data_IF_145578759120
#
_entry.id   IF_145578759120
#
_cell.length_a   1.000
_cell.length_b   1.000
_cell.length_c   1.000
_cell.angle_alpha   90.00
_cell.angle_beta   90.00
_cell.angle_gamma   90.00
#
_symmetry.space_group_name_H-M   'P 1'
#
loop_
_entity.id
_entity.type
_entity.pdbx_description
1 polymer ?
#
# COMPACT_ATOMS: atom_id res chain seq x y z
N UNK A 1 39.30 49.32 3.13
CA UNK A 1 39.41 48.59 1.48
C UNK A 1 38.35 47.60 1.09
N UNK A 2 38.68 46.55 2.16
CA UNK A 2 37.93 45.37 1.81
C UNK A 2 36.42 45.44 1.61
N UNK A 3 36.08 46.11 2.96
CA UNK A 3 34.84 46.29 2.98
C UNK A 3 33.60 46.80 1.97
N UNK A 4 33.96 47.31 0.81
CA UNK A 4 33.45 48.66 0.28
C UNK A 4 33.81 47.85 -0.82
N UNK A 5 34.87 46.42 -1.29
CA UNK A 5 34.92 45.64 -2.21
C UNK A 5 33.57 44.62 -2.05
N UNK A 6 33.14 44.21 -1.06
CA UNK A 6 32.28 43.12 -0.84
C UNK A 6 30.93 44.12 -1.26
N UNK A 7 30.70 45.38 -1.06
CA UNK A 7 29.51 45.54 -1.19
C UNK A 7 29.31 45.75 -2.61
N UNK A 8 30.37 46.08 -3.27
CA UNK A 8 30.27 45.98 -4.51
C UNK A 8 29.76 44.50 -5.01
N UNK A 9 30.30 43.67 -4.64
CA UNK A 9 30.36 42.31 -5.18
C UNK A 9 28.87 41.87 -5.05
N UNK A 10 28.11 42.46 -4.11
CA UNK A 10 26.56 42.38 -3.48
C UNK A 10 26.05 43.19 -4.56
N UNK A 11 26.39 44.37 -4.88
CA UNK A 11 25.67 44.93 -6.01
C UNK A 11 25.48 44.29 -7.45
N UNK A 12 26.39 43.96 -7.51
CA UNK A 12 26.81 42.87 -8.79
C UNK A 12 25.62 41.82 -8.75
N UNK A 13 25.48 41.42 -7.83
CA UNK A 13 24.76 39.91 -7.73
C UNK A 13 23.76 40.25 -7.48
N UNK A 14 22.85 41.59 -6.89
CA UNK A 14 21.99 42.15 -7.56
C UNK A 14 21.86 42.00 -9.02
N UNK A 15 22.62 43.00 -9.44
CA UNK A 15 22.32 43.41 -10.90
C UNK A 15 21.93 42.17 -11.73
N UNK A 16 22.54 41.08 -11.60
CA UNK A 16 22.63 39.86 -12.26
C UNK A 16 21.67 38.74 -12.01
N UNK A 17 20.52 39.38 -10.98
CA UNK A 17 19.20 38.37 -10.73
C UNK A 17 18.10 38.69 -12.47
N UNK A 18 18.59 38.09 -13.09
CA UNK A 18 17.44 38.47 -13.99
C UNK A 18 15.70 38.78 -13.38
N UNK A 19 15.69 39.93 -14.16
CA UNK A 19 13.94 40.77 -13.94
C UNK A 19 12.67 40.01 -14.54
N UNK A 20 12.78 38.96 -14.17
CA UNK A 20 11.75 38.15 -14.37
C UNK A 20 10.54 38.75 -13.14
N UNK A 21 9.69 39.22 -14.15
CA UNK A 21 8.48 40.32 -13.21
C UNK A 21 7.41 39.35 -12.54
N UNK A 22 7.79 39.38 -11.17
CA UNK A 22 7.12 38.20 -10.32
C UNK A 22 5.50 38.70 -10.84
N UNK A 23 5.48 37.64 -11.64
CA UNK A 23 3.53 37.04 -11.83
C UNK A 23 2.85 36.50 -10.62
N UNK A 24 1.56 36.95 -10.60
CA UNK A 24 1.04 36.25 -9.44
C UNK A 24 1.27 34.14 -10.07
N UNK A 25 0.94 34.24 -11.22
CA UNK A 25 1.18 32.55 -11.35
C UNK A 25 2.63 31.90 -10.69
N UNK A 26 3.39 32.72 -11.06
CA UNK A 26 5.12 32.37 -10.95
C UNK A 26 5.02 31.63 -9.26
N UNK A 27 4.48 33.16 -8.79
CA UNK A 27 4.27 32.87 -6.67
C UNK A 27 3.25 31.34 -6.26
N UNK A 28 2.71 31.60 -7.14
CA UNK A 28 1.47 30.30 -6.92
C UNK A 28 2.51 28.82 -7.25
N UNK A 29 2.74 28.74 -8.22
CA UNK A 29 4.01 27.69 -9.42
C UNK A 29 4.96 27.13 -7.81
N UNK A 30 6.32 28.54 -7.98
CA UNK A 30 7.11 28.55 -6.59
C UNK A 30 7.05 27.63 -4.95
N UNK A 31 5.68 28.71 -4.81
CA UNK A 31 4.88 28.38 -3.70
C UNK A 31 4.38 27.10 -3.12
N UNK A 32 3.69 26.53 -4.34
CA UNK A 32 2.90 24.96 -4.31
C UNK A 32 4.22 23.34 -4.20
N UNK A 33 4.99 24.34 -4.96
CA UNK A 33 6.36 23.19 -5.21
C UNK A 33 7.18 23.52 -4.14
N UNK A 34 7.32 24.72 -3.40
CA UNK A 34 8.35 24.86 -2.17
C UNK A 34 7.26 23.76 -0.93
N UNK A 35 6.49 24.53 -0.83
CA UNK A 35 5.35 23.75 0.05
C UNK A 35 4.78 22.80 0.37
N UNK A 36 4.59 22.35 -1.21
CA UNK A 36 4.37 20.93 -1.08
C UNK A 36 6.05 19.76 -0.79
N UNK A 37 6.84 19.88 -1.51
CA UNK A 37 7.78 19.61 -1.14
C UNK A 37 7.86 19.72 0.71
N UNK A 38 8.13 20.43 1.35
CA UNK A 38 8.28 20.99 2.55
C UNK A 38 7.54 20.12 3.58
N UNK A 39 5.92 19.53 2.91
CA UNK A 39 5.03 18.70 3.37
C UNK A 39 5.59 17.68 3.55
N UNK A 40 5.96 17.33 2.00
CA UNK A 40 6.37 15.79 1.91
C UNK A 40 7.19 15.33 2.80
N UNK A 41 8.00 16.14 2.94
CA UNK A 41 9.18 15.92 3.51
C UNK A 41 9.40 15.91 5.24
N UNK A 42 8.46 16.90 5.68
CA UNK A 42 7.86 16.03 7.20
C UNK A 42 6.68 15.18 7.35
N UNK A 43 6.35 14.37 6.17
CA UNK A 43 5.52 13.44 6.62
C UNK A 43 6.54 11.73 5.78
N UNK A 44 7.70 11.87 5.04
CA UNK A 44 8.11 10.99 4.18
C UNK A 44 8.84 9.95 5.53
N UNK A 45 8.93 10.16 6.72
CA UNK A 45 9.09 9.32 7.83
C UNK A 45 8.27 8.59 8.40
N UNK A 46 7.31 8.91 8.31
CA UNK A 46 5.74 8.49 9.03
C UNK A 46 5.53 7.57 7.83
N UNK A 47 5.47 7.84 6.59
CA UNK A 47 5.07 7.13 5.43
C UNK A 47 5.93 5.74 5.31
N UNK A 48 7.50 6.04 5.61
CA UNK A 48 8.48 4.68 5.74
C UNK A 48 8.25 4.16 6.68
N UNK A 49 7.87 4.91 8.10
CA UNK A 49 8.02 4.09 8.92
C UNK A 49 6.28 3.27 9.09
N UNK A 50 5.55 3.68 8.37
CA UNK A 50 4.20 2.77 8.47
C UNK A 50 4.45 1.78 7.16
N UNK A 51 5.14 2.04 6.11
CA UNK A 51 5.70 1.24 5.30
C UNK A 51 6.85 -0.16 5.80
N UNK A 52 7.32 0.06 6.77
CA UNK A 52 8.34 -0.87 7.43
C UNK A 52 7.34 -1.76 8.18
N UNK A 53 6.29 -1.22 8.94
CA UNK A 53 5.48 -1.78 9.68
C UNK A 53 5.20 -2.59 8.56
N UNK A 54 4.67 -2.59 7.97
CA UNK A 54 3.81 -3.60 6.90
C UNK A 54 4.55 -4.43 6.38
N UNK A 55 5.58 -4.34 5.91
CA UNK A 55 6.80 -4.77 5.75
C UNK A 55 6.84 -6.04 6.78
N UNK A 56 7.21 -5.62 8.02
CA UNK A 56 7.42 -6.64 9.35
C UNK A 56 6.25 -7.39 9.78
N UNK A 57 5.12 -6.85 9.24
CA UNK A 57 3.44 -7.76 9.35
C UNK A 57 3.88 -8.59 8.45
N UNK A 58 4.16 -8.06 7.18
CA UNK A 58 4.48 -9.62 5.95
C UNK A 58 5.28 -10.92 6.51
N UNK A 59 6.34 -10.37 7.46
CA UNK A 59 7.21 -11.13 8.29
C UNK A 59 6.43 -12.30 9.09
N UNK A 60 4.83 -10.93 9.67
CA UNK A 60 4.22 -11.82 10.78
C UNK A 60 3.23 -12.30 9.88
N UNK A 61 3.50 -14.17 9.42
CA UNK A 61 2.40 -14.61 8.55
C UNK A 61 1.19 -14.37 8.79
N UNK A 62 -0.22 -14.12 7.80
CA UNK A 62 -1.47 -14.11 8.18
C UNK A 62 -2.48 -15.46 8.65
N UNK A 63 -2.01 -15.62 10.25
CA UNK A 63 -2.08 -17.19 10.15
C UNK A 63 -4.02 -18.06 9.96
N UNK A 64 -4.78 -17.01 9.47
CA UNK A 64 -5.41 -17.35 8.33
C UNK A 64 -5.68 -17.86 6.90
N UNK A 65 -4.61 -17.48 6.41
CA UNK A 65 -3.88 -17.72 5.46
C UNK A 65 -3.01 -19.18 5.07
N UNK A 66 -2.56 -19.73 6.38
CA UNK A 66 -1.55 -20.70 6.58
C UNK A 66 -2.68 -21.94 6.32
N UNK A 67 -2.08 -23.19 5.43
CA UNK A 67 -3.37 -24.23 5.01
C UNK A 67 -3.57 -25.48 6.06
N UNK A 68 -2.84 -25.42 7.61
CA UNK A 68 -2.89 -25.94 8.39
C UNK A 68 -4.57 -25.22 9.23
N UNK A 69 -4.19 -23.81 8.95
CA UNK A 69 -5.90 -23.26 10.09
C UNK A 69 -7.31 -23.22 8.38
N UNK A 70 -7.03 -24.37 7.72
CA UNK A 70 -8.10 -24.18 6.28
C UNK A 70 -8.41 -25.47 6.68
N UNK A 71 -9.80 -25.86 6.29
CA UNK A 71 -10.88 -26.57 6.24
C UNK A 71 -11.85 -26.28 5.51
N UNK A 72 -11.63 -27.07 4.12
CA UNK A 72 -12.61 -27.45 3.42
C UNK A 72 -13.95 -27.96 3.53
N UNK A 73 -14.73 -27.13 3.12
CA UNK A 73 -16.61 -27.80 3.55
C UNK A 73 -17.45 -27.38 2.68
N UNK A 74 -18.53 -27.62 2.95
CA UNK A 74 -19.67 -27.31 2.29
C UNK A 74 -20.68 -26.85 3.01
N UNK A 75 -21.31 -25.68 2.65
CA UNK A 75 -22.38 -24.76 3.07
C UNK A 75 -23.78 -25.44 2.85
N UNK A 76 -24.42 -25.75 3.91
CA UNK A 76 -25.80 -26.31 4.20
C UNK A 76 -26.85 -25.52 3.88
N UNK A 77 -26.73 -24.68 4.39
CA UNK A 77 -28.05 -23.82 4.55
C UNK A 77 -29.25 -23.19 3.41
N UNK A 78 -29.02 -23.77 2.40
CA UNK A 78 -29.88 -23.94 1.03
C UNK A 78 -29.47 -25.24 0.40
N UNK A 79 -30.45 -25.76 -0.39
CA UNK A 79 -29.53 -26.58 -1.51
C UNK A 79 -28.85 -26.66 -2.21
N UNK A 80 -27.84 -25.79 -2.68
CA UNK A 80 -27.08 -25.17 -3.44
C UNK A 80 -25.87 -26.35 -3.21
N UNK A 81 -25.38 -26.29 -1.77
CA UNK A 81 -24.39 -26.63 -1.25
C UNK A 81 -22.79 -26.20 -1.58
N UNK A 82 -23.29 -24.81 -1.48
CA UNK A 82 -21.70 -24.25 -2.26
C UNK A 82 -20.77 -24.41 -1.30
N UNK A 83 -19.50 -24.96 -2.36
CA UNK A 83 -18.29 -24.91 -1.36
C UNK A 83 -17.68 -23.75 -0.91
N UNK A 84 -16.72 -24.41 0.42
CA UNK A 84 -16.53 -23.27 1.41
C UNK A 84 -15.27 -23.50 1.73
N UNK A 85 -14.46 -22.84 2.36
CA UNK A 85 -13.12 -22.54 2.80
C UNK A 85 -13.50 -21.94 4.19
N UNK A 86 -13.64 -22.57 5.29
CA UNK A 86 -13.47 -22.55 6.91
C UNK A 86 -11.84 -22.17 7.47
N UNK A 87 -11.54 -20.92 7.66
CA UNK A 87 -10.23 -20.81 8.18
C UNK A 87 -10.74 -20.71 9.70
N UNK A 88 -9.49 -21.63 10.63
CA UNK A 88 -9.81 -21.91 11.57
C UNK A 88 -8.23 -20.53 13.19
N UNK A 89 -8.83 -20.46 13.69
CA UNK A 89 -7.86 -19.92 14.68
C UNK A 89 -8.52 -19.95 16.22
N UNK A 90 -6.85 -20.51 16.59
CA UNK A 90 -6.74 -20.86 18.13
C UNK A 90 -8.04 -22.44 18.17
N UNK A 91 -8.73 -23.15 17.24
CA UNK A 91 -9.74 -24.17 16.99
C UNK A 91 -10.96 -23.71 16.92
N UNK A 92 -11.04 -22.33 16.40
CA UNK A 92 -12.60 -21.67 16.38
C UNK A 92 -11.70 -21.20 14.84
N UNK A 93 -13.85 -21.73 14.04
CA UNK A 93 -13.77 -21.10 13.24
C UNK A 93 -14.38 -19.42 13.11
N UNK A 94 -13.59 -18.67 11.92
CA UNK A 94 -13.33 -17.44 12.49
C UNK A 94 -13.60 -16.32 11.05
N UNK A 95 -13.60 -17.32 9.93
CA UNK A 95 -14.11 -16.98 8.79
C UNK A 95 -14.16 -17.98 7.67
N UNK A 96 -15.41 -17.63 6.93
CA UNK A 96 -15.70 -18.70 5.92
C UNK A 96 -15.56 -17.48 4.43
N UNK A 97 -14.53 -18.45 3.57
CA UNK A 97 -14.45 -17.97 2.35
C UNK A 97 -15.08 -18.94 1.05
N UNK A 98 -14.86 -18.68 0.01
CA UNK A 98 -15.45 -19.72 -0.98
C UNK A 98 -14.46 -20.25 -1.51
N UNK A 99 -13.95 -21.74 -1.29
CA UNK A 99 -13.32 -22.40 -2.51
C UNK A 99 -12.95 -22.30 -3.70
N UNK A 100 -11.60 -21.86 -3.78
CA UNK A 100 -10.74 -21.22 -5.06
C UNK A 100 -11.09 -22.26 -6.11
N UNK A 101 -10.81 -23.92 -5.77
CA UNK A 101 -10.80 -24.64 -6.15
C UNK A 101 -12.16 -25.13 -7.67
N UNK A 102 -13.01 -24.20 -6.72
CA UNK A 102 -14.82 -24.48 -7.51
C UNK A 102 -14.92 -23.65 -8.18
N UNK A 103 -15.35 -23.92 -9.80
CA UNK A 103 -16.10 -22.77 -10.39
C UNK A 103 -17.17 -21.98 -9.89
N UNK A 104 -18.28 -22.90 -8.75
CA UNK A 104 -19.15 -21.80 -8.19
C UNK A 104 -18.33 -20.47 -7.15
N UNK A 105 -17.49 -20.86 -7.17
CA UNK A 105 -16.87 -19.27 -6.45
C UNK A 105 -15.99 -18.87 -6.80
N UNK A 106 -14.93 -19.11 -8.10
CA UNK A 106 -14.22 -18.79 -8.63
C UNK A 106 -13.87 -19.14 -10.29
N UNK A 107 -14.41 -17.80 -10.88
CA UNK A 107 -14.07 -18.27 -11.97
C UNK A 107 -12.87 -17.19 -13.34
N UNK A 108 -12.04 -17.70 -13.62
CA UNK A 108 -11.74 -19.13 -13.86
C UNK A 108 -11.24 -19.86 -12.39
N UNK A 109 -11.36 -21.06 -12.34
CA UNK A 109 -11.28 -21.94 -10.51
C UNK A 109 -9.61 -22.29 -10.65
N UNK A 110 -8.91 -22.39 -9.57
CA UNK A 110 -8.22 -23.23 -9.33
C UNK A 110 -7.93 -24.29 -10.15
N UNK A 111 -6.99 -24.68 -10.56
CA UNK A 111 -6.51 -26.04 -10.64
C UNK A 111 -6.81 -26.90 -9.46
N UNK A 112 -7.32 -28.30 -9.87
CA UNK A 112 -6.97 -28.84 -8.27
C UNK A 112 -5.81 -29.38 -7.89
N UNK A 113 -4.72 -29.48 -9.07
CA UNK A 113 -3.37 -29.74 -8.64
C UNK A 113 -2.85 -28.65 -7.89
N UNK A 114 -3.14 -27.59 -7.56
CA UNK A 114 -2.68 -26.70 -7.17
C UNK A 114 -2.28 -27.03 -5.50
N UNK A 115 -1.44 -26.69 -4.94
CA UNK A 115 -1.01 -26.69 -3.30
C UNK A 115 -1.79 -26.21 -2.85
N UNK A 116 -2.52 -26.87 -1.47
CA UNK A 116 -3.10 -26.30 -0.48
C UNK A 116 -2.18 -25.32 0.37
N UNK A 117 -0.78 -25.24 0.02
CA UNK A 117 -0.10 -24.03 0.78
C UNK A 117 -0.07 -23.16 0.01
N UNK A 118 -0.52 -22.80 -1.64
CA UNK A 118 -0.98 -21.49 -2.51
C UNK A 118 -2.12 -21.50 -2.58
N UNK A 119 -3.09 -22.03 -2.52
CA UNK A 119 -4.81 -22.31 -2.36
C UNK A 119 -5.08 -21.69 -0.97
N UNK A 120 -4.08 -21.36 -0.04
CA UNK A 120 -5.16 -21.02 1.50
C UNK A 120 -4.74 -19.61 1.36
N UNK A 121 -4.03 -19.01 0.38
CA UNK A 121 -3.60 -17.35 0.09
C UNK A 121 -4.62 -16.90 -0.58
N UNK A 122 -5.71 -17.68 -1.44
CA UNK A 122 -6.27 -17.20 -2.44
C UNK A 122 -7.52 -17.40 -2.00
N UNK A 123 -8.47 -16.14 -1.85
CA UNK A 123 -9.85 -16.60 -1.39
C UNK A 123 -10.49 -16.14 -2.77
N UNK A 124 -11.72 -16.88 -2.66
CA UNK A 124 -12.89 -17.08 -3.36
C UNK A 124 -13.97 -16.04 -2.97
N UNK A 125 -14.69 -16.45 -3.96
CA UNK A 125 -16.50 -15.78 -3.58
C UNK A 125 -17.03 -16.50 -2.71
N UNK A 126 -17.45 -16.24 -1.88
CA UNK A 126 -18.96 -17.48 -0.93
C UNK A 126 -20.26 -16.90 -1.57
#
# INVERSE_FOLDING_TARGET
MAERDRICRIADMMESLPDKEVTRRSLLKTGALLGGSAILMSKIEGALGLLKNAEAASSGGYPLADAGNVIYSVCLQCHTACPIKVKILDGIAVKIDGNPYSAQNMIPNLKQDTSPWRSAKIDAKV
#
